data_IF_724609241111
#
_entry.id   IF_724609241111
#
_cell.length_a   1.000
_cell.length_b   1.000
_cell.length_c   1.000
_cell.angle_alpha   90.00
_cell.angle_beta   90.00
_cell.angle_gamma   90.00
#
_symmetry.space_group_name_H-M   'P 1'
#
loop_
_entity.id
_entity.type
_entity.pdbx_description
1 polymer ?
#
# COMPACT_ATOMS: atom_id res chain seq x y z
N UNK A 1 -2.37 71.35 61.75
CA UNK A 1 -1.28 72.61 60.94
C UNK A 1 -0.61 71.86 60.16
N UNK A 2 -0.73 72.61 59.41
CA UNK A 2 0.73 72.33 57.64
C UNK A 2 -0.14 71.24 56.62
N UNK A 3 -0.71 71.97 55.97
CA UNK A 3 -1.29 71.24 54.30
C UNK A 3 0.25 71.12 53.58
N UNK A 4 -0.16 69.64 53.14
CA UNK A 4 0.73 69.65 51.84
C UNK A 4 -0.12 69.51 50.43
N UNK A 5 0.23 70.62 49.46
CA UNK A 5 -0.81 70.16 48.20
C UNK A 5 0.47 69.49 47.42
N UNK A 6 -0.70 68.40 46.80
CA UNK A 6 0.10 67.41 45.63
C UNK A 6 -0.75 67.41 44.40
N UNK A 7 0.50 68.22 43.15
CA UNK A 7 0.29 68.64 42.26
C UNK A 7 0.14 67.02 41.21
N UNK A 8 -0.57 66.72 41.22
CA UNK A 8 -0.95 65.62 39.74
C UNK A 8 -0.56 66.42 38.35
N UNK A 9 0.47 66.07 37.98
CA UNK A 9 1.09 65.92 36.43
C UNK A 9 -0.18 64.82 35.97
N UNK A 10 -0.77 65.23 34.85
CA UNK A 10 -1.56 64.40 33.72
C UNK A 10 -0.56 64.24 32.78
N UNK A 11 -0.16 62.74 32.45
CA UNK A 11 0.33 62.44 30.92
C UNK A 11 -0.98 62.18 30.24
N UNK A 12 -0.76 62.43 29.16
CA UNK A 12 -1.82 62.00 28.50
C UNK A 12 -1.07 60.74 27.65
N UNK A 13 -1.01 59.83 27.49
CA UNK A 13 -0.70 58.46 26.77
C UNK A 13 -1.33 58.46 25.16
N UNK A 14 -1.60 58.56 24.44
CA UNK A 14 -1.98 58.77 22.74
C UNK A 14 -1.54 57.00 22.72
N UNK A 15 -2.54 56.49 23.00
CA UNK A 15 -2.48 54.85 22.39
C UNK A 15 -3.24 54.70 21.03
N UNK A 16 -2.45 54.90 20.49
CA UNK A 16 -1.91 54.07 18.78
C UNK A 16 -2.61 52.78 18.67
N UNK A 17 -3.89 53.06 17.68
CA UNK A 17 -4.78 51.61 17.88
C UNK A 17 -3.99 50.99 16.69
N UNK A 18 -3.27 49.89 16.46
CA UNK A 18 -2.33 49.35 15.86
C UNK A 18 -3.52 47.99 14.81
N UNK A 19 -4.46 48.77 14.00
CA UNK A 19 -5.18 47.39 13.50
C UNK A 19 -4.37 46.19 12.36
N UNK A 20 -4.18 45.02 13.49
CA UNK A 20 -3.68 43.80 12.79
C UNK A 20 -3.92 43.23 11.74
N UNK A 21 -3.42 43.29 10.86
CA UNK A 21 -4.22 43.13 9.74
C UNK A 21 -4.71 41.42 9.88
N UNK A 22 -5.40 40.61 9.59
CA UNK A 22 -5.70 39.48 9.93
C UNK A 22 -4.85 38.38 9.38
N UNK A 23 -4.35 38.06 9.82
CA UNK A 23 -3.44 36.65 9.50
C UNK A 23 -3.93 35.47 8.17
N UNK A 24 -3.65 35.28 7.19
CA UNK A 24 -4.06 34.55 6.17
C UNK A 24 -3.93 33.30 6.85
N UNK A 25 -4.92 32.54 6.90
CA UNK A 25 -4.81 31.19 7.67
C UNK A 25 -3.78 30.77 6.15
N UNK A 26 -2.63 29.66 6.54
CA UNK A 26 -1.87 28.98 5.40
C UNK A 26 -3.37 27.99 4.76
N UNK A 27 -3.31 27.84 3.60
CA UNK A 27 -3.83 26.78 3.26
C UNK A 27 -3.45 25.83 2.52
N UNK A 28 -3.60 24.71 3.41
CA UNK A 28 -3.16 23.45 3.40
C UNK A 28 -2.85 22.98 1.61
N UNK A 29 -1.72 22.35 1.36
CA UNK A 29 -1.60 22.19 0.13
C UNK A 29 -3.04 21.24 -0.23
N UNK A 30 -3.77 21.57 -0.86
CA UNK A 30 -3.87 20.84 -2.08
C UNK A 30 -3.46 19.26 -2.37
N UNK A 31 -3.58 17.77 -1.93
CA UNK A 31 -3.38 16.87 -2.82
C UNK A 31 -3.16 16.70 -3.94
N UNK A 32 -2.27 17.22 -4.94
CA UNK A 32 -2.38 17.40 -6.00
C UNK A 32 -2.78 15.49 -6.73
N UNK A 33 -3.55 14.86 -7.33
CA UNK A 33 -3.83 13.73 -8.24
C UNK A 33 -2.66 13.87 -8.90
N UNK A 34 -1.33 13.46 -8.37
CA UNK A 34 -0.77 12.63 -9.40
C UNK A 34 -0.92 11.49 -10.23
N UNK A 35 -1.24 11.67 -11.61
CA UNK A 35 -1.14 10.63 -12.03
C UNK A 35 0.05 10.14 -12.50
N UNK A 36 0.55 9.87 -12.08
CA UNK A 36 1.45 9.00 -11.86
C UNK A 36 1.56 7.89 -13.01
N UNK A 37 1.90 7.69 -14.26
CA UNK A 37 2.55 6.24 -15.58
C UNK A 37 3.66 5.95 -15.49
N UNK A 38 3.70 4.96 -15.96
CA UNK A 38 5.58 3.78 -15.84
C UNK A 38 5.97 4.87 -16.48
N UNK A 39 6.07 5.96 -17.55
CA UNK A 39 6.90 7.15 -17.88
C UNK A 39 7.07 7.78 -17.17
N UNK A 40 6.55 8.30 -15.83
CA UNK A 40 7.17 9.39 -14.83
C UNK A 40 6.20 10.47 -15.69
N UNK A 41 6.22 11.46 -14.61
CA UNK A 41 5.70 13.17 -14.98
C UNK A 41 7.47 13.46 -14.86
N UNK A 42 7.83 14.31 -16.19
CA UNK A 42 8.74 14.82 -16.21
C UNK A 42 8.95 16.32 -15.45
N UNK A 43 7.89 16.49 -15.06
CA UNK A 43 7.80 17.72 -14.41
C UNK A 43 8.14 17.28 -12.65
N UNK A 44 7.87 16.45 -12.48
CA UNK A 44 7.60 15.39 -10.94
C UNK A 44 8.17 14.37 -11.26
N UNK A 45 9.56 13.75 -11.58
CA UNK A 45 9.95 12.53 -11.19
C UNK A 45 9.56 11.42 -9.75
N UNK A 46 9.79 12.32 -8.74
CA UNK A 46 9.61 12.06 -7.62
C UNK A 46 7.99 11.54 -7.01
N UNK A 47 7.70 11.73 -7.71
CA UNK A 47 5.82 12.20 -6.83
C UNK A 47 4.85 11.39 -7.24
N UNK A 48 5.34 10.16 -6.94
CA UNK A 48 3.73 8.71 -6.80
C UNK A 48 3.56 8.96 -5.41
N UNK A 49 2.60 9.68 -4.74
CA UNK A 49 2.00 9.63 -4.05
C UNK A 49 0.67 8.88 -3.70
N UNK A 50 0.08 8.22 -2.99
CA UNK A 50 -0.11 7.01 -2.68
C UNK A 50 -0.69 5.91 -3.82
N UNK A 51 0.30 5.83 -3.61
CA UNK A 51 0.39 3.94 -4.50
C UNK A 51 1.22 3.29 -2.97
N UNK A 52 0.83 2.37 -3.07
CA UNK A 52 0.64 0.98 -2.49
C UNK A 52 1.42 -0.45 -2.57
N UNK A 53 2.31 -1.29 -2.14
CA UNK A 53 2.95 -2.17 -2.53
C UNK A 53 1.89 -3.74 -2.09
N UNK A 54 1.58 -4.41 -2.62
CA UNK A 54 0.31 -5.39 -2.41
C UNK A 54 1.16 -6.42 -2.72
N UNK A 55 1.51 -7.68 -2.19
CA UNK A 55 2.01 -9.06 -2.11
C UNK A 55 1.19 -9.53 -1.89
N UNK A 56 0.93 -10.73 -2.65
CA UNK A 56 0.11 -12.17 -2.73
C UNK A 56 1.33 -13.53 -3.43
N UNK A 57 0.44 -14.36 -1.73
CA UNK A 57 1.22 -15.54 -1.50
C UNK A 57 0.75 -16.50 -2.08
N UNK A 58 1.16 -17.59 -3.38
CA UNK A 58 0.60 -18.53 -3.80
C UNK A 58 0.89 -19.29 -3.76
N UNK A 59 0.79 -20.58 -2.76
CA UNK A 59 1.15 -21.96 -2.85
C UNK A 59 1.20 -22.58 -4.26
N UNK A 60 2.26 -23.34 -4.51
CA UNK A 60 2.16 -23.73 -5.91
C UNK A 60 2.65 -25.38 -5.82
N UNK A 61 2.73 -26.17 -4.64
CA UNK A 61 2.89 -27.40 -4.75
C UNK A 61 3.81 -27.38 -3.04
N UNK A 62 3.79 -28.93 -3.01
CA UNK A 62 4.77 -29.17 -2.24
C UNK A 62 5.78 -29.56 -2.64
N UNK A 63 7.06 -29.10 -1.36
CA UNK A 63 7.97 -29.21 -1.44
C UNK A 63 8.27 -31.13 -1.01
N UNK A 64 9.15 -31.67 -1.82
CA UNK A 64 8.94 -33.32 -1.57
C UNK A 64 9.53 -33.68 0.09
N UNK A 65 8.38 -34.42 0.38
CA UNK A 65 8.50 -35.39 1.71
C UNK A 65 7.53 -35.10 2.90
N UNK A 66 6.50 -34.53 2.73
CA UNK A 66 5.64 -34.26 4.25
C UNK A 66 4.48 -34.81 4.43
N UNK A 67 3.89 -35.44 3.02
CA UNK A 67 2.50 -35.69 3.37
C UNK A 67 2.43 -36.18 1.68
N UNK A 68 1.27 -37.37 2.20
CA UNK A 68 0.42 -38.70 1.17
C UNK A 68 -0.40 -37.85 0.44
N UNK A 69 -0.34 -36.57 0.23
CA UNK A 69 -0.85 -35.48 -0.64
C UNK A 69 -0.39 -35.74 -1.57
N UNK A 70 -0.71 -36.53 -3.18
CA UNK A 70 0.65 -36.26 -4.18
C UNK A 70 0.41 -35.03 -4.59
N UNK A 71 1.77 -35.51 -5.01
CA UNK A 71 2.50 -34.43 -6.46
C UNK A 71 1.65 -34.57 -7.13
N UNK A 72 0.55 -34.74 -7.67
CA UNK A 72 -0.40 -34.75 -8.72
C UNK A 72 -0.86 -32.99 -9.26
N UNK A 73 -1.32 -32.12 -7.47
CA UNK A 73 -1.44 -30.96 -7.82
C UNK A 73 -0.64 -29.93 -7.63
N UNK A 74 0.57 -30.10 -7.65
CA UNK A 74 1.94 -29.18 -7.93
C UNK A 74 1.18 -28.25 -9.57
N UNK A 75 1.44 -26.90 -9.08
CA UNK A 75 1.11 -25.66 -10.32
C UNK A 75 2.43 -26.00 -11.36
N UNK A 76 2.07 -26.43 -12.52
CA UNK A 76 3.49 -26.30 -13.28
C UNK A 76 3.52 -24.72 -13.91
N UNK A 77 5.28 -24.42 -14.02
CA UNK A 77 5.54 -23.20 -14.07
C UNK A 77 4.62 -22.59 -15.84
N UNK A 78 3.89 -23.41 -17.05
CA UNK A 78 3.23 -23.22 -17.70
C UNK A 78 1.73 -22.87 -17.49
N UNK A 79 1.24 -23.66 -16.17
CA UNK A 79 -0.34 -22.65 -15.56
C UNK A 79 -0.05 -22.00 -14.37
N UNK A 80 1.00 -21.73 -14.17
CA UNK A 80 1.21 -20.09 -13.08
C UNK A 80 1.36 -19.18 -14.55
N UNK A 81 2.17 -19.57 -15.20
CA UNK A 81 2.45 -18.42 -16.60
C UNK A 81 1.11 -18.20 -17.17
N UNK A 82 0.42 -19.21 -17.36
CA UNK A 82 -1.29 -19.03 -17.90
C UNK A 82 -2.59 -18.15 -17.19
N UNK A 83 -1.99 -18.79 -15.65
CA UNK A 83 -2.78 -18.23 -14.91
C UNK A 83 -2.72 -15.96 -14.48
N UNK A 84 -1.15 -15.88 -14.49
CA UNK A 84 -0.80 -14.61 -14.55
C UNK A 84 -1.24 -13.74 -15.83
N UNK A 85 -1.08 -14.67 -16.99
CA UNK A 85 -1.87 -14.13 -18.39
C UNK A 85 -3.23 -13.31 -18.46
N UNK A 86 -3.82 -14.74 -17.64
CA UNK A 86 -5.19 -14.48 -17.90
C UNK A 86 -5.75 -13.60 -17.00
N UNK A 87 -5.35 -13.36 -15.59
CA UNK A 87 -5.92 -13.00 -14.80
C UNK A 87 -5.31 -11.57 -14.07
N UNK A 88 -4.09 -11.55 -14.17
CA UNK A 88 -2.95 -10.77 -13.20
C UNK A 88 -2.92 -9.75 -13.95
N UNK A 89 -2.14 -9.53 -15.66
CA UNK A 89 -1.56 -8.79 -16.34
C UNK A 89 -2.89 -8.09 -17.19
N UNK A 90 -4.09 -8.36 -17.39
CA UNK A 90 -5.28 -7.80 -17.96
C UNK A 90 -5.70 -6.48 -16.81
N UNK A 91 -5.17 -6.91 -14.98
CA UNK A 91 -5.60 -5.74 -14.33
C UNK A 91 -4.93 -4.72 -13.73
N UNK A 92 -3.24 -5.53 -13.96
CA UNK A 92 -2.06 -4.65 -13.87
C UNK A 92 -0.91 -4.70 -14.61
N UNK A 93 -1.27 -3.81 -16.11
CA UNK A 93 -0.56 -4.12 -17.44
C UNK A 93 0.51 -3.47 -17.20
N UNK A 94 0.77 -1.85 -15.87
CA UNK A 94 1.84 -1.79 -16.05
C UNK A 94 3.02 -2.53 -15.20
N UNK A 95 2.93 -3.73 -15.17
CA UNK A 95 3.66 -4.61 -14.07
C UNK A 95 3.93 -5.34 -13.20
N UNK A 96 4.21 -6.14 -13.07
CA UNK A 96 4.33 -7.15 -12.45
C UNK A 96 5.60 -7.95 -12.06
N UNK A 97 6.11 -8.03 -10.61
CA UNK A 97 7.31 -8.98 -10.32
C UNK A 97 6.30 -10.19 -9.61
N UNK A 98 7.65 -11.36 -10.34
CA UNK A 98 7.26 -12.53 -9.53
C UNK A 98 8.69 -13.06 -8.49
N UNK A 99 8.44 -13.39 -7.21
CA UNK A 99 9.36 -14.50 -6.49
C UNK A 99 9.41 -15.26 -6.39
N UNK A 100 10.15 -16.58 -6.85
CA UNK A 100 9.86 -18.38 -6.30
C UNK A 100 10.23 -17.88 -4.44
N UNK A 101 9.57 -18.15 -3.71
CA UNK A 101 9.89 -18.45 -2.36
C UNK A 101 9.30 -19.98 -1.65
N UNK A 102 9.95 -20.09 -0.51
CA UNK A 102 9.56 -21.24 0.77
C UNK A 102 9.06 -20.68 1.35
N UNK A 103 7.43 -21.39 1.71
CA UNK A 103 6.38 -20.98 2.86
C UNK A 103 5.94 -22.32 3.68
N UNK A 104 6.17 -22.45 4.98
CA UNK A 104 6.05 -23.58 6.06
C UNK A 104 5.07 -22.73 6.82
N UNK A 105 3.77 -23.29 7.18
CA UNK A 105 2.99 -23.11 8.45
C UNK A 105 2.86 -24.76 9.35
N UNK A 106 2.65 -24.42 10.07
CA UNK A 106 1.97 -25.75 11.31
C UNK A 106 0.58 -25.38 11.44
N UNK A 107 -0.36 -26.52 11.16
CA UNK A 107 -1.97 -26.32 11.07
C UNK A 107 -2.15 -26.21 12.92
N UNK A 108 -2.41 -26.32 13.36
CA UNK A 108 -3.10 -26.84 14.93
C UNK A 108 -3.66 -28.04 14.74
N UNK A 109 -3.26 -28.37 16.26
CA UNK A 109 -2.76 -29.35 16.29
C UNK A 109 -2.19 -30.68 15.72
N UNK A 110 -1.51 -30.78 14.35
CA UNK A 110 -0.29 -30.82 13.61
C UNK A 110 0.43 -30.96 14.56
N UNK A 111 1.27 -32.38 14.27
CA UNK A 111 2.90 -32.99 14.84
C UNK A 111 3.65 -32.71 13.94
N UNK A 112 3.48 -32.38 12.49
CA UNK A 112 4.62 -31.82 11.59
C UNK A 112 4.12 -30.46 10.64
N UNK A 113 4.73 -29.31 10.21
CA UNK A 113 4.57 -28.76 8.95
C UNK A 113 4.65 -28.81 7.87
N UNK A 114 3.70 -28.42 7.28
CA UNK A 114 3.56 -28.07 5.84
C UNK A 114 4.44 -27.32 5.45
N UNK A 115 5.28 -27.87 4.10
CA UNK A 115 6.21 -27.03 3.43
C UNK A 115 5.82 -26.89 2.05
N UNK A 116 6.01 -25.26 1.50
CA UNK A 116 5.10 -25.04 -0.16
C UNK A 116 6.50 -24.12 -1.05
N UNK A 117 6.23 -25.10 -1.89
CA UNK A 117 6.75 -23.81 -2.86
C UNK A 117 5.95 -23.03 -3.03
N UNK A 118 5.97 -21.60 -2.99
CA UNK A 118 5.44 -20.17 -3.49
C UNK A 118 5.62 -19.62 -4.34
N UNK A 119 4.95 -18.90 -4.94
CA UNK A 119 5.24 -17.64 -5.72
C UNK A 119 4.41 -16.69 -5.04
N UNK A 120 5.25 -15.43 -4.78
CA UNK A 120 5.11 -14.16 -4.16
C UNK A 120 4.96 -13.40 -5.56
N UNK A 121 3.59 -12.63 -5.61
CA UNK A 121 3.55 -11.83 -7.01
C UNK A 121 3.17 -10.76 -5.83
N UNK A 122 4.07 -9.63 -6.46
CA UNK A 122 4.43 -7.77 -5.95
C UNK A 122 3.73 -7.00 -7.38
N UNK A 123 2.72 -6.50 -6.84
CA UNK A 123 2.41 -5.16 -7.91
C UNK A 123 2.13 -3.85 -6.97
N UNK A 124 2.83 -3.04 -7.75
CA UNK A 124 2.53 -1.33 -7.13
C UNK A 124 1.43 -0.55 -8.22
N UNK A 125 0.80 0.17 -7.33
CA UNK A 125 -0.84 0.71 -7.97
C UNK A 125 -1.13 1.50 -6.53
N UNK A 126 -1.71 2.30 -7.51
CA UNK A 126 -2.90 2.96 -6.71
C UNK A 126 -3.64 2.67 -5.71
N UNK A 127 -4.12 3.59 -4.59
CA UNK A 127 -4.31 2.90 -3.11
C UNK A 127 -6.14 3.35 -3.90
N UNK A 128 -7.05 2.77 -4.90
CA UNK A 128 -8.24 3.17 -5.02
C UNK A 128 -8.83 1.51 -4.49
N UNK A 129 -10.28 1.63 -4.64
CA UNK A 129 -10.96 0.75 -4.26
C UNK A 129 -11.59 0.24 -5.49
N UNK A 130 -11.12 0.80 -6.49
CA UNK A 130 -10.51 -0.73 -7.84
C UNK A 130 -9.86 -1.51 -7.67
N UNK A 131 -8.56 -0.63 -7.40
CA UNK A 131 -7.65 -1.90 -7.39
C UNK A 131 -7.65 -2.94 -6.41
N UNK A 132 -8.15 -2.21 -5.25
CA UNK A 132 -8.32 -3.06 -4.00
C UNK A 132 -9.57 -4.11 -4.84
N UNK A 133 -10.04 -4.10 -5.21
CA UNK A 133 -11.05 -5.39 -6.27
C UNK A 133 -10.72 -6.39 -7.26
N UNK A 134 -9.50 -5.67 -7.78
CA UNK A 134 -8.42 -6.23 -9.04
C UNK A 134 -7.85 -7.26 -8.11
N UNK A 135 -6.97 -6.69 -6.67
CA UNK A 135 -6.21 -7.69 -6.23
C UNK A 135 -7.55 -8.85 -5.59
N UNK A 136 -8.74 -8.78 -4.98
CA UNK A 136 -9.97 -9.39 -5.09
C UNK A 136 -10.37 -10.77 -5.58
N UNK A 137 -10.72 -10.00 -6.92
CA UNK A 137 -10.72 -10.98 -8.21
C UNK A 137 -9.58 -11.79 -8.68
N UNK A 138 -8.40 -11.53 -8.31
CA UNK A 138 -7.12 -12.46 -8.58
C UNK A 138 -7.16 -13.78 -7.73
N UNK A 139 -7.46 -13.00 -6.38
CA UNK A 139 -7.51 -13.90 -5.06
C UNK A 139 -8.48 -15.31 -5.47
N UNK A 140 -9.64 -15.02 -5.87
CA UNK A 140 -10.92 -15.59 -5.94
C UNK A 140 -10.62 -16.40 -7.22
N UNK A 141 -9.85 -15.90 -8.26
CA UNK A 141 -9.80 -16.79 -9.62
C UNK A 141 -8.60 -18.01 -8.92
N UNK A 142 -7.81 -17.32 -8.23
CA UNK A 142 -6.95 -18.20 -7.82
C UNK A 142 -7.80 -19.76 -6.89
N UNK A 143 -8.60 -18.96 -6.37
CA UNK A 143 -8.98 -20.28 -5.47
C UNK A 143 -9.84 -21.03 -6.42
N UNK A 144 -10.40 -20.82 -6.90
CA UNK A 144 -11.02 -21.39 -8.32
C UNK A 144 -10.61 -22.43 -8.84
N UNK A 145 -9.28 -21.87 -9.21
CA UNK A 145 -8.64 -22.46 -10.26
C UNK A 145 -7.86 -23.83 -9.52
N UNK A 146 -7.62 -23.72 -8.43
CA UNK A 146 -6.80 -24.54 -7.72
C UNK A 146 -7.43 -25.70 -6.61
N UNK A 147 -8.54 -24.62 -6.27
CA UNK A 147 -9.12 -25.38 -4.93
C UNK A 147 -8.69 -25.10 -3.39
N UNK A 148 -7.53 -24.38 -3.51
CA UNK A 148 -7.25 -23.36 -2.42
C UNK A 148 -8.01 -23.06 -1.45
N UNK A 149 -8.02 -22.68 -0.34
CA UNK A 149 -9.05 -22.03 0.78
C UNK A 149 -8.81 -20.33 1.39
N UNK A 150 -7.23 -20.02 0.75
CA UNK A 150 -6.63 -18.79 0.95
C UNK A 150 -5.54 -18.42 -0.16
N UNK A 151 -5.42 -16.93 -0.49
CA UNK A 151 -4.60 -16.29 -0.98
C UNK A 151 -3.53 -15.38 0.48
N UNK A 152 -3.11 -15.59 1.10
CA UNK A 152 -2.93 -14.30 1.68
C UNK A 152 -2.04 -12.74 1.17
N UNK A 153 -2.56 -11.99 1.51
CA UNK A 153 -2.53 -10.90 1.09
C UNK A 153 -1.90 -9.55 2.25
N UNK A 154 -0.35 -9.36 1.20
CA UNK A 154 -0.16 -7.77 2.77
C UNK A 154 0.20 -7.05 1.51
N UNK A 155 -0.37 -5.66 2.20
CA UNK A 155 -0.03 -4.25 1.54
C UNK A 155 0.43 -2.96 2.13
N UNK A 156 0.86 -2.52 1.77
CA UNK A 156 1.86 -1.06 2.46
C UNK A 156 2.18 0.09 1.33
N UNK A 157 2.00 1.04 2.02
CA UNK A 157 1.88 2.23 1.65
C UNK A 157 4.04 2.33 1.17
N UNK A 158 3.71 3.06 -0.08
CA UNK A 158 5.18 2.82 -1.00
C UNK A 158 5.43 4.63 -1.47
N UNK A 159 6.53 5.16 -1.48
CA UNK A 159 6.81 5.85 -2.82
C UNK A 159 7.32 5.60 -3.73
N UNK A 160 7.02 5.47 -4.95
CA UNK A 160 7.86 5.22 -6.29
C UNK A 160 8.39 6.28 -6.98
N UNK A 161 9.22 6.04 -7.76
CA UNK A 161 9.91 6.70 -9.00
C UNK A 161 9.75 6.27 -10.23
N UNK A 162 9.66 6.98 -11.40
CA UNK A 162 9.79 6.17 -12.44
C UNK A 162 11.18 7.17 -13.14
#
# INVERSE_FOLDING_TARGET
MKSHALLFALVLAASGCATAAPAAKPVAPTPATATATLQGDAARPDAAAGWVRSELYFGVGEESGASERKQTDAITEAQWRAFLDKHVTPRFPDGLTVFDAYGQWLFRGAAEPNRLRTKVLVVLHENTPQRRADIEAIRLAWKQATGHQSVLWAQQAVEVSF
#
